data_IF_960818100916
#
_entry.id   IF_960818100916
#
_cell.length_a   1.000
_cell.length_b   1.000
_cell.length_c   1.000
_cell.angle_alpha   90.00
_cell.angle_beta   90.00
_cell.angle_gamma   90.00
#
_symmetry.space_group_name_H-M   'P 1'
#
loop_
_entity.id
_entity.type
_entity.pdbx_description
1 polymer ?
#
# COMPACT_ATOMS: atom_id res chain seq x y z
N UNK A 1 -19.57 3.25 -18.35
CA UNK A 1 -18.73 3.99 -18.18
C UNK A 1 -19.19 5.31 -17.30
N UNK A 2 -19.19 5.65 -16.32
CA UNK A 2 -19.56 7.06 -15.75
C UNK A 2 -18.24 8.43 -16.22
N UNK A 3 -18.48 8.88 -17.48
CA UNK A 3 -17.63 9.78 -18.05
C UNK A 3 -17.65 10.89 -16.67
N UNK A 4 -16.28 10.98 -16.19
CA UNK A 4 -15.97 12.37 -15.55
C UNK A 4 -15.45 13.40 -16.06
N UNK A 5 -15.96 14.70 -15.88
CA UNK A 5 -15.46 15.78 -16.74
C UNK A 5 -14.31 16.53 -15.95
N UNK A 6 -12.89 15.65 -16.52
CA UNK A 6 -11.70 16.18 -15.56
C UNK A 6 -11.16 17.57 -15.86
N UNK A 7 -10.96 17.86 -14.77
CA UNK A 7 -9.60 19.38 -15.55
C UNK A 7 -8.43 18.93 -14.97
N UNK A 8 -7.55 18.64 -16.42
CA UNK A 8 -6.55 17.62 -16.70
C UNK A 8 -5.25 18.47 -15.40
N UNK A 9 -5.79 19.85 -16.31
CA UNK A 9 -4.23 20.70 -15.11
C UNK A 9 -4.92 20.73 -13.81
N UNK A 10 -5.46 21.41 -13.01
CA UNK A 10 -6.21 20.72 -11.44
C UNK A 10 -5.87 19.37 -10.70
N UNK A 11 -5.83 18.49 -11.71
CA UNK A 11 -5.91 17.11 -11.86
C UNK A 11 -4.08 16.54 -11.63
N UNK A 12 -3.25 17.38 -12.30
CA UNK A 12 -1.94 16.74 -12.56
C UNK A 12 -1.33 17.98 -11.43
N UNK A 13 -1.91 18.76 -11.37
CA UNK A 13 -1.17 19.69 -10.02
C UNK A 13 -1.63 18.89 -8.93
N UNK A 14 -2.69 18.37 -8.99
CA UNK A 14 -3.44 17.63 -7.18
C UNK A 14 -2.33 16.46 -7.09
N UNK A 15 -2.07 15.95 -8.11
CA UNK A 15 -0.86 14.66 -7.96
C UNK A 15 0.01 14.99 -7.68
N UNK A 16 0.96 16.37 -8.04
CA UNK A 16 1.98 16.90 -7.43
C UNK A 16 2.02 17.43 -6.07
N UNK A 17 1.14 18.00 -5.48
CA UNK A 17 0.74 18.38 -4.61
C UNK A 17 0.63 16.82 -3.53
N UNK A 18 0.45 16.13 -3.72
CA UNK A 18 0.08 14.70 -3.01
C UNK A 18 1.31 14.12 -2.74
N UNK A 19 1.87 14.23 -4.08
CA UNK A 19 3.64 13.13 -3.94
C UNK A 19 4.32 14.24 -2.76
N UNK A 20 4.65 15.82 -2.83
CA UNK A 20 5.56 16.40 -2.18
C UNK A 20 4.57 16.46 -0.56
N UNK A 21 3.30 16.42 -0.32
CA UNK A 21 2.61 16.62 1.24
C UNK A 21 2.91 15.26 2.06
N UNK A 22 2.44 14.10 1.19
CA UNK A 22 2.04 13.20 1.89
C UNK A 22 4.09 12.46 2.05
N UNK A 23 4.77 12.13 1.21
CA UNK A 23 6.15 12.04 1.53
C UNK A 23 6.92 12.86 2.51
N UNK A 24 6.60 13.93 2.38
CA UNK A 24 6.87 15.30 3.66
C UNK A 24 6.81 14.53 4.73
N UNK A 25 6.02 13.71 5.40
CA UNK A 25 5.62 13.09 6.46
C UNK A 25 6.83 12.72 7.20
N UNK A 26 6.89 11.60 6.21
CA UNK A 26 7.66 10.49 6.92
C UNK A 26 9.23 11.20 6.85
N UNK A 27 9.50 12.17 5.55
CA UNK A 27 10.89 13.02 5.93
C UNK A 27 11.05 13.73 6.99
N UNK A 28 10.39 14.72 6.90
CA UNK A 28 10.31 15.66 8.51
C UNK A 28 10.49 14.51 9.48
N UNK A 29 9.54 13.67 9.69
CA UNK A 29 9.90 13.04 11.12
C UNK A 29 10.91 11.74 11.47
N UNK A 30 11.42 11.72 10.03
CA UNK A 30 12.80 10.56 9.64
C UNK A 30 13.71 11.37 10.32
N UNK A 31 14.04 13.09 9.93
CA UNK A 31 15.05 13.51 9.33
C UNK A 31 15.49 14.87 10.69
N UNK A 32 14.44 15.57 10.44
CA UNK A 32 14.17 16.71 11.45
C UNK A 32 13.51 16.30 13.14
N UNK A 33 12.54 15.53 12.79
CA UNK A 33 12.53 14.90 14.48
C UNK A 33 13.60 13.70 15.21
N UNK A 34 13.88 12.96 14.30
CA UNK A 34 14.65 11.88 14.69
C UNK A 34 13.84 10.59 14.79
N UNK A 35 12.95 10.44 13.97
CA UNK A 35 11.82 9.22 14.82
C UNK A 35 12.68 8.44 14.01
N UNK A 36 13.18 6.95 14.72
CA UNK A 36 13.67 6.48 14.18
C UNK A 36 12.71 5.34 13.31
N UNK A 37 13.39 4.61 11.98
CA UNK A 37 12.67 3.73 11.47
C UNK A 37 12.57 2.21 12.62
N UNK A 38 11.55 1.63 12.11
CA UNK A 38 10.42 0.61 12.81
C UNK A 38 11.88 -0.59 12.30
N UNK A 39 11.56 -1.40 13.26
CA UNK A 39 12.44 -3.04 12.74
C UNK A 39 10.99 -3.87 13.31
N UNK A 40 10.71 -4.12 11.89
CA UNK A 40 9.51 -5.08 11.91
C UNK A 40 9.71 -6.53 12.31
N UNK A 41 10.68 -7.06 12.08
CA UNK A 41 11.11 -8.20 13.39
C UNK A 41 10.67 -8.34 14.40
N UNK A 42 10.59 -7.32 15.02
CA UNK A 42 9.57 -7.87 16.26
C UNK A 42 8.01 -8.11 16.47
N UNK A 43 7.46 -7.56 15.16
CA UNK A 43 6.06 -8.14 14.54
C UNK A 43 6.12 -9.79 14.54
N UNK A 44 5.16 -10.24 15.34
CA UNK A 44 4.89 -12.10 15.44
C UNK A 44 4.10 -12.19 14.31
N UNK A 45 4.02 -13.53 13.51
CA UNK A 45 3.18 -13.97 12.96
C UNK A 45 1.25 -13.78 13.09
N UNK A 46 1.53 -13.72 14.77
CA UNK A 46 -0.41 -13.79 14.45
C UNK A 46 -0.59 -12.08 14.99
N UNK A 47 0.19 -11.07 14.75
CA UNK A 47 -0.01 -9.98 14.71
C UNK A 47 -0.12 -9.12 12.97
N UNK A 48 0.98 -9.88 12.45
CA UNK A 48 0.83 -9.83 10.83
C UNK A 48 -0.51 -10.46 10.31
N UNK A 49 -0.87 -11.49 10.79
CA UNK A 49 -2.56 -12.17 10.21
C UNK A 49 -3.46 -11.29 10.60
N UNK A 50 -3.37 -10.62 12.29
CA UNK A 50 -4.95 -9.76 12.22
C UNK A 50 -4.49 -8.48 11.39
N UNK A 51 -3.43 -8.03 11.16
CA UNK A 51 -3.06 -6.51 10.13
C UNK A 51 -3.41 -7.18 8.71
N UNK A 52 -3.00 -7.99 8.08
CA UNK A 52 -3.30 -8.46 6.97
C UNK A 52 -5.01 -9.11 6.79
N UNK A 53 -5.33 -9.42 7.92
CA UNK A 53 -6.99 -10.00 7.59
C UNK A 53 -7.63 -8.36 7.31
N UNK A 54 -7.08 -7.58 8.00
CA UNK A 54 -7.98 -6.10 8.09
C UNK A 54 -7.54 -5.73 6.61
N UNK A 55 -6.27 -5.49 6.16
CA UNK A 55 -6.05 -5.19 4.87
C UNK A 55 -7.00 -5.97 3.75
N UNK A 56 -7.33 -7.48 3.64
CA UNK A 56 -7.75 -7.55 2.97
C UNK A 56 -9.27 -7.96 2.66
N UNK A 57 -9.90 -7.60 4.50
CA UNK A 57 -11.27 -7.22 4.77
C UNK A 57 -11.63 -6.03 3.26
N UNK A 58 -10.59 -4.81 4.05
CA UNK A 58 -10.87 -3.82 3.14
C UNK A 58 -10.63 -3.99 1.63
N UNK A 59 -9.74 -4.53 1.28
CA UNK A 59 -9.74 -5.03 -0.04
C UNK A 59 -11.02 -5.33 -0.99
N UNK A 60 -11.65 -6.43 0.00
CA UNK A 60 -13.09 -6.96 -0.58
C UNK A 60 -14.06 -6.00 -0.32
N UNK A 61 -14.14 -4.57 0.45
CA UNK A 61 -15.06 -3.52 0.63
C UNK A 61 -14.62 -3.05 -0.88
N UNK A 62 -13.35 -2.10 -0.57
CA UNK A 62 -13.44 -1.34 -1.44
C UNK A 62 -13.26 -2.33 -3.29
N UNK A 63 -13.19 -3.25 -3.23
CA UNK A 63 -13.75 -4.10 -4.74
C UNK A 63 -14.99 -4.21 -4.71
N UNK A 64 -15.63 -4.83 -3.55
CA UNK A 64 -17.56 -4.39 -4.06
C UNK A 64 -18.23 -3.31 -4.58
N UNK A 65 -17.43 -1.78 -3.98
CA UNK A 65 -17.80 -0.80 -3.98
C UNK A 65 -16.95 -0.48 -5.85
N UNK A 66 -15.81 -0.42 -6.18
CA UNK A 66 -15.53 -0.51 -7.62
C UNK A 66 -16.11 -1.59 -8.53
N UNK A 67 -15.88 -2.37 -8.35
CA UNK A 67 -17.02 -3.64 -9.30
C UNK A 67 -18.15 -2.92 -9.96
N UNK A 68 -18.90 -2.48 -9.35
CA UNK A 68 -20.28 -1.98 -9.49
C UNK A 68 -19.81 -1.01 -10.65
N UNK A 69 -18.66 -0.48 -11.09
CA UNK A 69 -18.41 0.69 -12.28
C UNK A 69 -17.50 -0.32 -13.21
N UNK A 70 -17.36 -1.54 -13.07
CA UNK A 70 -16.24 -2.29 -13.91
C UNK A 70 -16.68 -2.79 -14.49
N UNK A 71 -17.76 -2.47 -15.93
CA UNK A 71 -17.79 -3.92 -16.76
C UNK A 71 -17.34 -4.89 -17.34
N UNK A 72 -15.75 -5.11 -16.65
CA UNK A 72 -14.58 -5.53 -17.16
C UNK A 72 -14.75 -6.99 -16.60
N UNK A 73 -13.94 -8.28 -17.95
CA UNK A 73 -13.92 -9.67 -17.60
C UNK A 73 -12.98 -9.99 -16.37
N UNK A 74 -12.67 -11.14 -15.84
CA UNK A 74 -12.49 -11.56 -14.46
C UNK A 74 -10.93 -10.74 -14.86
N UNK A 75 -10.44 -11.75 -15.66
CA UNK A 75 -9.02 -10.98 -15.89
C UNK A 75 -8.64 -9.86 -16.12
N UNK A 76 -9.19 -8.88 -16.35
CA UNK A 76 -9.24 -7.06 -16.30
C UNK A 76 -9.23 -6.73 -14.87
N UNK A 77 -10.26 -7.47 -14.84
CA UNK A 77 -10.48 -6.88 -12.91
C UNK A 77 -9.51 -7.53 -11.95
N UNK A 78 -8.96 -8.17 -11.97
CA UNK A 78 -7.94 -9.42 -11.36
C UNK A 78 -6.41 -8.25 -11.34
N UNK A 79 -6.13 -7.86 -12.66
CA UNK A 79 -5.34 -7.41 -13.10
C UNK A 79 -5.16 -5.53 -12.94
N UNK A 80 -6.23 -5.25 -12.99
CA UNK A 80 -6.41 -4.02 -11.83
C UNK A 80 -6.36 -3.86 -10.68
N UNK A 81 -7.07 -4.70 -9.49
CA UNK A 81 -6.42 -5.01 -8.34
C UNK A 81 -5.22 -5.21 -7.92
N UNK A 82 -4.70 -6.34 -8.34
CA UNK A 82 -3.04 -6.34 -8.53
C UNK A 82 -2.43 -5.04 -8.66
N UNK A 83 -2.65 -4.40 -9.77
CA UNK A 83 -1.75 -3.09 -9.92
C UNK A 83 -2.15 -2.06 -8.33
N UNK A 84 -3.22 -1.90 -8.30
CA UNK A 84 -3.92 -0.84 -7.23
C UNK A 84 -3.41 -1.51 -5.95
N UNK A 85 -3.60 -2.74 -6.03
CA UNK A 85 -2.71 -3.03 -4.14
C UNK A 85 -1.50 -2.82 -4.45
N UNK A 86 -0.49 -3.05 -5.01
CA UNK A 86 0.89 -3.53 -5.70
C UNK A 86 1.47 -2.15 -5.46
N UNK A 87 0.89 -1.26 -6.50
CA UNK A 87 1.34 0.08 -5.86
C UNK A 87 0.95 0.69 -5.18
N UNK A 88 -0.13 0.79 -4.44
CA UNK A 88 -0.77 1.61 -3.16
C UNK A 88 0.56 0.93 -2.01
N UNK A 89 0.46 -0.36 -1.91
CA UNK A 89 1.49 -0.93 -0.78
C UNK A 89 3.03 -1.20 -0.90
N UNK A 90 3.39 -0.01 -2.33
CA UNK A 90 4.31 0.04 -2.68
C UNK A 90 5.32 -1.17 -3.46
N UNK A 91 4.55 -2.33 -3.56
CA UNK A 91 5.44 -3.53 -4.07
C UNK A 91 5.67 -3.80 -5.26
N UNK A 92 4.93 -3.15 -6.24
CA UNK A 92 5.49 -2.68 -7.43
C UNK A 92 6.42 -2.54 -8.01
N UNK A 93 6.94 -1.28 -7.45
CA UNK A 93 8.13 -0.62 -7.73
C UNK A 93 8.73 0.21 -7.11
N UNK A 94 8.01 1.06 -6.26
CA UNK A 94 9.06 2.30 -5.55
C UNK A 94 9.72 1.20 -4.10
N UNK A 95 9.10 0.03 -3.58
CA UNK A 95 9.71 -0.19 -2.86
C UNK A 95 10.80 -1.40 -2.88
N UNK A 96 11.49 -2.14 -3.87
CA UNK A 96 12.69 -2.88 -4.45
C UNK A 96 13.26 -1.57 -5.13
N UNK A 97 12.94 -1.01 -5.85
CA UNK A 97 13.53 0.44 -6.64
C UNK A 97 14.54 1.00 -5.47
N UNK A 98 13.69 1.71 -3.99
CA UNK A 98 14.55 2.17 -3.30
C UNK A 98 15.39 1.53 -2.27
N UNK A 99 15.03 0.33 -1.94
CA UNK A 99 15.87 -0.73 -1.14
C UNK A 99 17.05 -1.13 -2.32
N UNK A 100 16.51 -1.40 -3.33
CA UNK A 100 17.86 -1.78 -4.63
C UNK A 100 18.46 -0.28 -4.74
N UNK A 101 18.29 1.05 -4.81
CA UNK A 101 18.84 1.90 -4.65
C UNK A 101 19.91 2.47 -4.09
N UNK A 102 19.52 1.87 -2.88
CA UNK A 102 20.10 1.73 -1.38
C UNK A 102 21.30 1.03 -1.11
N UNK A 103 21.18 0.15 -1.49
CA UNK A 103 21.90 -1.20 -1.57
C UNK A 103 22.92 -1.56 -2.45
N UNK A 104 22.89 -0.74 -3.43
CA UNK A 104 23.61 -0.45 -5.13
C UNK A 104 23.15 -2.07 -5.85
N UNK A 105 21.84 -2.18 -5.72
CA UNK A 105 21.66 -3.73 -6.06
C UNK A 105 19.84 -3.95 -6.57
N UNK A 106 19.69 -2.71 -7.25
CA UNK A 106 18.19 -2.07 -7.88
C UNK A 106 17.70 -4.10 -8.09
N UNK A 107 18.86 -4.47 -9.36
CA UNK A 107 18.14 -6.00 -10.17
C UNK A 107 17.73 -7.14 -9.21
N UNK A 108 18.60 -6.82 -8.34
CA UNK A 108 18.22 -7.86 -7.08
C UNK A 108 16.91 -7.89 -6.46
N UNK A 109 16.69 -6.46 -6.17
CA UNK A 109 15.44 -6.32 -5.16
C UNK A 109 14.54 -6.39 -6.13
N UNK A 110 14.27 -6.12 -7.12
CA UNK A 110 13.28 -5.76 -8.19
C UNK A 110 13.01 -7.60 -8.38
N UNK A 111 13.92 -8.19 -8.41
CA UNK A 111 13.73 -9.75 -8.81
C UNK A 111 13.49 -10.39 -8.05
N UNK A 112 13.99 -10.21 -6.52
CA UNK A 112 13.61 -10.72 -5.08
C UNK A 112 12.06 -10.30 -5.01
N UNK A 113 11.35 -9.37 -5.17
CA UNK A 113 9.95 -8.79 -4.84
C UNK A 113 9.10 -9.60 -5.97
N UNK A 114 9.74 -10.27 -6.79
CA UNK A 114 8.18 -11.10 -7.72
C UNK A 114 7.43 -12.10 -7.01
N UNK A 115 8.24 -13.17 -5.62
CA UNK A 115 7.23 -13.79 -4.96
C UNK A 115 6.20 -13.10 -4.07
N UNK A 116 6.16 -11.58 -3.39
CA UNK A 116 5.84 -10.77 -2.93
C UNK A 116 4.87 -10.55 -3.94
N UNK A 117 4.72 -10.34 -5.02
CA UNK A 117 3.85 -9.48 -5.81
C UNK A 117 2.95 -10.95 -6.88
N UNK A 118 3.71 -12.19 -6.52
CA UNK A 118 2.97 -13.69 -7.21
C UNK A 118 1.82 -13.85 -5.96
N UNK A 119 2.14 -13.44 -4.63
CA UNK A 119 1.55 -13.72 -3.28
C UNK A 119 0.48 -12.59 -3.30
N UNK A 120 0.50 -11.53 -3.18
CA UNK A 120 -0.03 -10.28 -3.87
C UNK A 120 -1.19 -10.81 -5.04
N UNK A 121 -0.97 -11.33 -6.54
CA UNK A 121 -1.74 -11.65 -7.32
C UNK A 121 -2.74 -13.00 -6.49
N UNK A 122 -2.05 -13.77 -6.00
CA UNK A 122 -2.92 -15.03 -5.76
C UNK A 122 -4.13 -14.23 -4.76
N UNK A 123 -3.94 -13.49 -3.97
CA UNK A 123 -4.63 -12.25 -2.54
C UNK A 123 -5.95 -11.88 -3.93
N UNK A 124 -5.72 -11.27 -4.62
CA UNK A 124 -6.53 -10.25 -5.27
C UNK A 124 -7.24 -11.15 -6.06
N UNK A 125 -6.70 -11.90 -6.53
CA UNK A 125 -7.05 -13.35 -7.67
C UNK A 125 -8.65 -13.59 -6.73
N UNK A 126 -8.75 -13.99 -5.41
CA UNK A 126 -9.43 -15.16 -4.51
C UNK A 126 -10.22 -13.48 -4.14
N UNK A 127 -9.89 -12.37 -3.94
CA UNK A 127 -10.72 -11.24 -3.58
C UNK A 127 -11.87 -10.96 -4.83
N UNK A 128 -11.43 -10.75 -6.37
CA UNK A 128 -12.11 -10.68 -7.18
C UNK A 128 -13.12 -11.71 -7.41
N UNK A 129 -12.86 -12.88 -6.75
CA UNK A 129 -13.80 -14.10 -7.34
C UNK A 129 -14.56 -13.96 -5.95
N UNK A 130 -14.37 -14.18 -4.71
CA UNK A 130 -15.37 -13.81 -3.74
C UNK A 130 -15.94 -12.72 -3.25
N UNK A 131 -15.73 -11.15 -3.03
CA UNK A 131 -16.16 -10.38 -3.23
C UNK A 131 -17.61 -10.53 -3.55
N UNK A 132 -17.82 -10.49 -5.10
CA UNK A 132 -19.15 -10.17 -5.89
C UNK A 132 -20.35 -11.56 -4.89
N UNK A 133 -19.90 -12.14 -4.62
CA UNK A 133 -20.46 -13.39 -4.27
C UNK A 133 -21.08 -13.63 -2.63
N UNK A 134 -20.46 -12.74 -1.82
CA UNK A 134 -20.47 -12.50 -0.50
C UNK A 134 -21.64 -11.14 0.12
N UNK A 135 -22.43 -11.44 0.91
CA UNK A 135 -23.58 -10.14 0.62
C UNK A 135 -23.62 -9.94 2.09
N UNK A 136 -23.15 -10.86 3.09
CA UNK A 136 -23.19 -10.76 4.30
C UNK A 136 -22.03 -10.04 5.09
N UNK A 137 -21.43 -9.78 6.09
CA UNK A 137 -20.44 -8.76 6.93
C UNK A 137 -19.58 -10.06 7.54
N UNK A 138 -20.33 -10.74 8.23
CA UNK A 138 -19.66 -11.87 8.73
C UNK A 138 -18.77 -12.87 8.01
N UNK A 139 -19.60 -13.44 6.65
CA UNK A 139 -19.32 -13.97 5.64
C UNK A 139 -17.79 -13.42 5.05
N UNK A 140 -17.88 -11.93 4.80
CA UNK A 140 -16.55 -11.21 4.23
C UNK A 140 -15.28 -11.23 5.20
N UNK A 141 -15.79 -11.41 6.65
CA UNK A 141 -14.91 -11.56 7.83
C UNK A 141 -14.42 -13.04 7.67
N UNK A 142 -14.88 -13.89 7.78
CA UNK A 142 -14.09 -15.45 7.06
C UNK A 142 -14.04 -15.72 5.92
N UNK A 143 -14.32 -14.99 4.81
CA UNK A 143 -13.07 -15.01 3.42
C UNK A 143 -12.23 -14.28 3.97
N UNK A 144 -11.81 -13.19 4.04
CA UNK A 144 -10.51 -12.48 4.57
C UNK A 144 -9.64 -13.51 5.33
N UNK A 145 -10.44 -13.86 6.35
CA UNK A 145 -9.18 -14.87 7.00
C UNK A 145 -9.24 -15.94 6.52
N UNK A 146 -9.74 -16.29 5.80
CA UNK A 146 -9.41 -17.39 4.74
C UNK A 146 -8.58 -16.99 3.74
N UNK A 147 -8.91 -16.39 2.73
CA UNK A 147 -7.78 -15.29 1.71
C UNK A 147 -6.58 -15.05 2.68
N UNK A 148 -5.99 -14.67 3.94
CA UNK A 148 -5.16 -14.41 4.58
C UNK A 148 -4.66 -15.95 4.63
N UNK A 149 -5.09 -16.63 5.27
CA UNK A 149 -4.43 -18.19 5.84
C UNK A 149 -3.79 -18.79 4.79
N UNK A 150 -4.45 -18.41 3.39
CA UNK A 150 -4.19 -19.31 1.74
C UNK A 150 -2.94 -18.46 1.71
N UNK A 151 -3.20 -17.23 1.95
CA UNK A 151 -2.35 -16.51 1.43
C UNK A 151 -0.56 -16.56 1.84
N UNK A 152 -0.84 -16.73 3.41
CA UNK A 152 0.33 -16.78 4.18
C UNK A 152 0.82 -18.07 4.29
N UNK A 153 0.25 -19.10 4.41
CA UNK A 153 0.68 -20.17 5.06
C UNK A 153 0.29 -21.44 3.66
N UNK A 154 -0.03 -21.01 2.95
CA UNK A 154 0.11 -21.72 1.99
C UNK A 154 0.88 -21.32 0.20
N UNK A 155 0.34 -20.13 -0.19
CA UNK A 155 0.44 -19.84 -1.15
C UNK A 155 2.07 -18.84 -1.46
N UNK A 156 2.45 -18.55 -0.10
CA UNK A 156 3.45 -17.72 0.24
C UNK A 156 4.98 -18.54 0.22
N UNK A 157 4.88 -19.66 1.21
CA UNK A 157 5.64 -20.50 1.39
C UNK A 157 5.92 -21.38 0.18
N UNK A 158 4.80 -21.48 -0.82
CA UNK A 158 5.34 -22.46 -1.86
C UNK A 158 5.33 -21.75 -2.88
N UNK A 159 5.49 -20.80 -3.08
CA UNK A 159 5.71 -19.56 -3.95
C UNK A 159 7.53 -19.36 -3.54
N UNK A 160 8.00 -19.05 -2.11
CA UNK A 160 9.24 -18.92 -2.23
C UNK A 160 9.86 -19.98 -2.10
N UNK A 161 9.46 -20.78 -1.94
CA UNK A 161 9.81 -22.14 -2.22
C UNK A 161 10.67 -22.45 -3.52
N UNK A 162 9.21 -22.18 -4.80
CA UNK A 162 9.35 -22.47 -5.64
C UNK A 162 10.58 -21.77 -6.75
N UNK A 163 10.78 -20.21 -5.86
CA UNK A 163 11.55 -19.19 -6.35
C UNK A 163 12.97 -19.63 -5.82
N UNK A 164 13.16 -19.70 -4.69
CA UNK A 164 14.62 -20.50 -4.06
C UNK A 164 15.95 -20.57 -5.27
N UNK A 165 15.75 -21.54 -5.89
CA UNK A 165 16.52 -21.85 -7.21
C UNK A 165 17.30 -20.44 -8.28
N UNK A 166 15.57 -19.49 -8.20
CA UNK A 166 16.17 -18.26 -9.08
C UNK A 166 16.95 -17.52 -8.21
N UNK A 167 16.86 -17.47 -7.32
CA UNK A 167 17.59 -16.41 -5.96
C UNK A 167 19.21 -17.00 -5.72
N UNK A 168 19.08 -18.08 -5.37
CA UNK A 168 20.38 -18.70 -5.08
C UNK A 168 21.24 -18.13 -7.10
N UNK A 169 20.40 -18.31 -8.49
CA UNK A 169 21.17 -18.02 -9.40
C UNK A 169 22.03 -16.21 -9.26
N UNK A 170 20.63 -15.97 -8.72
CA UNK A 170 21.18 -14.32 -8.63
C UNK A 170 22.01 -13.76 -7.31
N UNK A 171 22.72 -14.34 -6.36
CA UNK A 171 22.94 -14.67 -5.56
C UNK A 171 24.16 -13.61 -5.51
N UNK A 172 24.80 -13.90 -6.84
CA UNK A 172 25.78 -12.60 -6.60
C UNK A 172 25.49 -10.79 -6.87
N UNK A 173 24.39 -10.75 -7.34
CA UNK A 173 23.64 -9.41 -7.15
C UNK A 173 23.49 -9.01 -6.06
N UNK A 174 23.30 -9.56 -4.82
CA UNK A 174 22.87 -9.57 -3.50
C UNK A 174 23.61 -8.17 -3.14
N UNK A 175 23.26 -7.21 -2.30
CA UNK A 175 23.95 -6.44 -1.77
C UNK A 175 25.06 -5.93 -0.82
N UNK A 176 25.33 -5.46 -1.30
CA UNK A 176 27.20 -5.84 -0.55
C UNK A 176 27.61 -4.33 0.51
N UNK A 177 26.49 -3.58 0.54
CA UNK A 177 26.38 -2.46 1.47
C UNK A 177 25.22 -1.48 0.78
N UNK A 178 25.30 -0.54 2.14
CA UNK A 178 24.24 0.65 2.42
C UNK A 178 25.22 2.01 2.11
N UNK A 179 24.92 2.48 1.11
CA UNK A 179 24.84 3.86 1.14
C UNK A 179 23.78 5.01 1.21
N UNK A 180 23.14 4.65 1.36
CA UNK A 180 22.17 6.11 1.85
C UNK A 180 22.03 6.22 3.62
N UNK A 181 22.98 7.62 3.54
CA UNK A 181 22.73 7.68 5.13
C UNK A 181 21.90 8.82 5.43
N UNK A 182 21.65 8.66 6.98
CA UNK A 182 20.38 10.04 7.15
C UNK A 182 21.57 10.99 7.99
N UNK A 183 21.59 12.35 7.27
CA UNK A 183 20.16 13.10 7.29
C UNK A 183 20.46 12.59 5.40
N UNK A 184 19.55 12.38 5.03
CA UNK A 184 19.72 12.11 3.51
C UNK A 184 19.72 13.05 2.37
N UNK A 185 20.51 13.04 1.68
CA UNK A 185 20.47 14.51 0.37
C UNK A 185 19.91 14.20 -0.48
N UNK A 186 19.82 15.34 -1.47
CA UNK A 186 18.87 15.39 -2.68
C UNK A 186 19.42 13.91 -3.57
N UNK A 187 19.83 13.53 -3.48
CA UNK A 187 20.57 12.65 -4.57
C UNK A 187 20.12 11.40 -3.76
N UNK A 188 19.05 11.09 -2.81
CA UNK A 188 18.03 9.95 -2.06
C UNK A 188 16.55 10.91 -2.18
N UNK A 189 16.94 11.68 -2.01
CA UNK A 189 15.22 12.36 -1.71
C UNK A 189 14.35 12.27 -3.01
N UNK A 190 15.29 13.06 -4.41
CA UNK A 190 14.64 13.27 -5.45
C UNK A 190 14.02 11.85 -6.52
N UNK A 191 15.07 10.75 -5.78
CA UNK A 191 14.67 9.40 -6.22
C UNK A 191 12.71 8.57 -5.34
N UNK A 192 13.07 9.16 -4.14
CA UNK A 192 12.21 9.07 -3.69
C UNK A 192 10.85 10.01 -3.67
N UNK A 193 10.88 10.53 -3.97
CA UNK A 193 10.18 11.67 -4.29
C UNK A 193 9.29 11.30 -5.65
N UNK A 194 10.21 11.02 -6.84
CA UNK A 194 9.86 10.40 -8.11
C UNK A 194 9.27 9.21 -7.72
N UNK A 195 9.40 8.76 -7.11
CA UNK A 195 9.00 6.72 -7.00
C UNK A 195 7.55 6.79 -6.26
N UNK A 196 7.41 7.41 -5.73
CA UNK A 196 5.95 8.16 -4.62
C UNK A 196 5.37 8.49 -5.36
N UNK A 197 5.17 8.89 -6.83
CA UNK A 197 4.52 8.95 -7.82
C UNK A 197 2.94 7.61 -7.36
N UNK A 198 3.87 6.27 -7.81
CA UNK A 198 3.28 5.53 -7.73
C UNK A 198 1.95 5.09 -6.68
N UNK A 199 2.01 4.82 -5.25
CA UNK A 199 1.30 4.98 -4.66
C UNK A 199 0.17 6.30 -4.65
N UNK A 200 0.33 7.62 -4.73
CA UNK A 200 -0.28 8.53 -5.63
C UNK A 200 -1.56 8.34 -6.44
N UNK A 201 -1.01 7.78 -8.06
CA UNK A 201 -1.58 7.77 -8.63
C UNK A 201 -2.58 5.96 -8.07
N UNK A 202 -2.33 4.90 -7.28
CA UNK A 202 -3.26 4.40 -6.90
C UNK A 202 -3.98 4.60 -6.08
N UNK A 203 -3.85 5.33 -5.42
CA UNK A 203 -5.08 6.17 -4.33
C UNK A 203 -5.62 7.04 -5.08
N UNK A 204 -5.24 7.94 -5.96
CA UNK A 204 -6.05 8.37 -6.94
C UNK A 204 -7.17 7.77 -7.44
N UNK A 205 -6.88 6.39 -8.72
CA UNK A 205 -7.80 5.78 -9.29
C UNK A 205 -8.73 5.14 -7.81
N UNK A 206 -8.14 4.84 -7.42
CA UNK A 206 -9.17 3.88 -6.14
C UNK A 206 -10.14 5.13 -5.72
N UNK A 207 -9.66 6.66 -5.73
CA UNK A 207 -10.81 7.66 -4.95
C UNK A 207 -11.27 7.94 -6.26
N UNK A 208 -11.50 7.79 -7.78
CA UNK A 208 -12.00 7.61 -8.80
C UNK A 208 -13.40 6.48 -8.67
N UNK A 209 -13.02 5.70 -8.51
CA UNK A 209 -13.62 3.99 -8.64
C UNK A 209 -14.57 4.45 -7.30
N UNK A 210 -14.49 4.71 -6.42
CA UNK A 210 -15.17 4.22 -5.20
C UNK A 210 -15.93 5.72 -4.18
N UNK A 211 -15.54 7.14 -4.70
CA UNK A 211 -15.90 8.30 -4.64
C UNK A 211 -17.59 8.70 -3.96
N UNK A 212 -17.88 8.28 -4.87
CA UNK A 212 -19.20 8.75 -4.93
C UNK A 212 -20.46 7.34 -4.38
N UNK A 213 -19.62 6.50 -3.95
CA UNK A 213 -20.37 5.53 -3.51
C UNK A 213 -19.72 5.30 -2.00
N UNK A 214 -19.25 5.81 -1.36
CA UNK A 214 -18.59 6.41 0.00
C UNK A 214 -19.97 6.74 0.89
N UNK A 215 -20.26 7.86 0.95
CA UNK A 215 -20.60 8.57 2.10
C UNK A 215 -21.22 9.40 1.18
N UNK A 216 -22.87 10.42 0.78
CA UNK A 216 -22.94 11.77 0.30
C UNK A 216 -22.44 12.81 1.39
N UNK A 217 -22.18 12.61 2.70
CA UNK A 217 -21.73 13.86 3.45
C UNK A 217 -19.66 13.51 3.19
N UNK A 218 -19.54 14.71 3.42
CA UNK A 218 -18.23 15.50 3.00
C UNK A 218 -17.25 14.51 3.49
N UNK A 219 -17.08 15.46 4.83
CA UNK A 219 -16.18 15.17 5.78
C UNK A 219 -16.13 12.86 6.14
N UNK A 220 -17.43 12.54 6.15
CA UNK A 220 -17.49 11.06 6.55
C UNK A 220 -16.88 10.49 5.06
N UNK A 221 -17.12 10.84 4.24
CA UNK A 221 -16.70 10.58 2.73
C UNK A 221 -15.01 10.09 2.90
N UNK A 222 -14.12 11.16 3.01
CA UNK A 222 -12.71 11.81 3.77
C UNK A 222 -12.48 10.43 5.00
N UNK A 223 -13.11 10.37 5.38
CA UNK A 223 -12.99 9.66 6.79
C UNK A 223 -13.12 8.28 6.40
N UNK A 224 -14.08 7.43 6.03
CA UNK A 224 -13.89 5.88 4.82
C UNK A 224 -12.56 5.92 4.71
N UNK A 225 -13.02 6.74 3.56
CA UNK A 225 -11.12 6.44 2.11
C UNK A 225 -10.21 6.37 3.07
N UNK A 226 -9.69 7.02 3.80
CA UNK A 226 -8.56 7.12 4.73
C UNK A 226 -8.68 6.07 5.54
N UNK A 227 -9.86 5.26 6.50
CA UNK A 227 -9.85 4.27 6.92
C UNK A 227 -9.02 2.99 5.94
N UNK A 228 -10.14 2.91 4.69
CA UNK A 228 -9.51 1.85 4.00
C UNK A 228 -8.69 1.97 3.03
N UNK A 229 -7.51 3.36 2.72
CA UNK A 229 -6.28 3.29 2.64
C UNK A 229 -5.24 2.86 3.51
N UNK A 230 -5.66 3.24 4.69
CA UNK A 230 -4.78 2.94 5.79
C UNK A 230 -4.82 1.43 6.34
N UNK A 231 -6.00 0.44 6.38
CA UNK A 231 -5.69 -0.62 6.20
C UNK A 231 -5.58 -1.58 5.28
N UNK A 232 -5.52 -1.22 3.91
CA UNK A 232 -5.03 -1.53 2.70
C UNK A 232 -3.07 -1.84 3.16
N UNK A 233 -2.84 -0.63 3.20
CA UNK A 233 -1.32 -0.31 3.30
C UNK A 233 -1.06 -0.91 4.74
N UNK A 234 -1.68 -1.50 5.22
CA UNK A 234 -1.39 -2.30 7.00
C UNK A 234 -1.27 -1.42 7.59
N UNK A 235 -1.67 0.07 8.01
CA UNK A 235 -1.16 1.02 8.48
C UNK A 235 -2.11 1.72 9.75
N UNK A 236 -3.21 0.76 9.64
CA UNK A 236 -4.26 0.88 10.55
C UNK A 236 -4.23 0.80 12.15
N UNK A 237 -3.42 -0.41 12.06
CA UNK A 237 -2.86 -1.28 13.57
C UNK A 237 -1.90 -0.90 13.90
N UNK A 238 -0.68 -1.19 13.11
CA UNK A 238 0.48 -1.55 13.08
C UNK A 238 1.22 -0.82 14.19
N UNK A 239 1.25 0.47 13.71
CA UNK A 239 1.62 1.68 15.06
C UNK A 239 1.58 1.12 16.31
N UNK A 240 -0.12 0.90 16.51
CA UNK A 240 -0.32 0.01 18.09
C UNK A 240 0.62 -1.03 18.16
N UNK A 241 0.26 -1.93 17.52
CA UNK A 241 0.97 -3.17 17.52
C UNK A 241 2.56 -3.16 17.91
N UNK A 242 3.20 -2.36 17.65
CA UNK A 242 4.75 -2.01 17.10
C UNK A 242 5.02 -1.03 18.58
N UNK A 243 4.24 -0.28 19.06
CA UNK A 243 4.38 0.56 20.10
C UNK A 243 4.34 -0.43 21.32
N UNK A 244 3.31 -2.04 21.41
CA UNK A 244 3.17 -2.41 22.38
C UNK A 244 4.29 -3.47 22.51
N UNK A 245 5.19 -3.89 21.25
CA UNK A 245 5.59 -5.24 21.34
C UNK A 245 7.19 -4.42 21.65
N UNK A 246 7.25 -3.24 21.04
CA UNK A 246 8.42 -3.18 21.13
C UNK A 246 9.19 -2.48 22.18
N UNK A 247 10.79 -3.21 22.71
CA UNK A 247 11.46 -2.71 24.24
C UNK A 247 11.62 -1.51 23.64
N UNK A 248 10.97 -0.33 22.86
CA UNK A 248 11.63 1.06 23.75
C UNK A 248 10.63 1.49 24.17
N UNK A 249 10.57 3.35 24.58
CA UNK A 249 9.33 4.04 24.64
C UNK A 249 8.20 4.32 24.04
N UNK A 250 7.23 3.96 24.35
CA UNK A 250 5.68 3.62 23.89
C UNK A 250 5.76 4.76 22.64
N UNK A 251 5.70 5.78 23.39
CA UNK A 251 5.38 7.20 22.10
C UNK A 251 6.62 7.52 21.35
N UNK A 252 7.80 7.14 21.44
CA UNK A 252 8.64 6.61 20.41
C UNK A 252 8.33 5.66 19.40
N UNK A 253 8.24 4.19 19.71
CA UNK A 253 7.64 3.30 18.93
C UNK A 253 6.42 3.48 18.57
N UNK A 254 5.47 4.18 19.02
CA UNK A 254 4.07 4.77 18.41
C UNK A 254 4.76 5.90 17.01
N UNK A 255 5.58 7.10 16.99
CA UNK A 255 5.75 7.24 16.28
C UNK A 255 6.53 6.73 15.12
N UNK A 256 7.33 5.77 15.16
CA UNK A 256 8.43 5.02 14.66
C UNK A 256 7.19 4.57 13.69
N UNK A 257 6.48 4.23 13.89
CA UNK A 257 5.52 3.10 12.70
C UNK A 257 4.08 4.24 12.09
N UNK A 258 3.84 5.36 12.82
CA UNK A 258 2.91 6.38 13.10
C UNK A 258 3.28 7.44 12.07
N UNK A 259 4.66 7.13 11.73
CA UNK A 259 5.11 8.28 10.59
C UNK A 259 4.32 7.93 9.02
N UNK A 260 4.66 6.15 9.25
CA UNK A 260 3.85 5.59 7.77
C UNK A 260 2.30 5.57 7.48
N UNK A 261 1.46 5.65 8.87
CA UNK A 261 0.03 6.16 8.96
C UNK A 261 -0.12 7.22 8.95
N UNK A 262 0.78 8.35 9.42
CA UNK A 262 0.41 9.93 9.12
C UNK A 262 0.73 10.18 7.82
N UNK A 263 1.51 9.73 7.33
CA UNK A 263 1.88 9.70 5.72
C UNK A 263 0.67 9.32 4.82
N UNK A 264 0.36 8.04 4.57
CA UNK A 264 -1.21 7.50 4.55
C UNK A 264 -2.22 8.11 4.70
N UNK A 265 -2.62 8.59 5.91
CA UNK A 265 -3.76 9.89 6.23
C UNK A 265 -3.56 11.09 5.14
N UNK A 266 -2.40 11.45 4.90
CA UNK A 266 -2.07 12.55 4.05
C UNK A 266 -2.32 12.13 2.61
N UNK A 267 -2.05 10.69 1.96
CA UNK A 267 -1.81 10.48 0.83
C UNK A 267 -3.66 10.51 0.57
N UNK A 268 -4.18 9.81 1.88
CA UNK A 268 -5.82 9.38 1.52
C UNK A 268 -6.50 10.61 1.36
N UNK A 269 -6.30 12.15 1.91
CA UNK A 269 -7.35 12.99 2.31
C UNK A 269 -6.47 13.77 0.40
N UNK A 270 -5.24 13.90 0.55
CA UNK A 270 -4.87 14.92 -0.72
C UNK A 270 -4.89 13.96 -2.07
N UNK A 271 -5.29 12.43 -2.03
CA UNK A 271 -5.59 11.86 -3.17
C UNK A 271 -6.92 11.76 -2.98
N UNK A 272 -8.15 12.07 -2.43
CA UNK A 272 -8.78 12.44 -2.25
C UNK A 272 -9.89 13.68 -2.94
N UNK A 273 -9.08 14.68 -2.17
CA UNK A 273 -9.08 16.11 -2.81
C UNK A 273 -8.72 16.70 -3.94
N UNK A 274 -7.68 15.90 -4.74
CA UNK A 274 -7.13 16.12 -5.90
C UNK A 274 -8.17 15.77 -7.02
N UNK A 275 -8.89 14.44 -6.83
CA UNK A 275 -10.11 13.97 -7.61
C UNK A 275 -10.71 14.45 -7.30
N UNK A 276 -11.64 15.02 -6.28
CA UNK A 276 -12.87 15.99 -5.74
C UNK A 276 -12.66 17.06 -6.74
N UNK A 277 -11.51 18.13 -6.58
CA UNK A 277 -11.08 19.31 -7.04
C UNK A 277 -11.18 19.55 -8.71
N UNK A 278 -10.65 18.33 -9.19
CA UNK A 278 -10.30 18.77 -10.71
C UNK A 278 -11.74 18.04 -11.30
N UNK A 279 -13.29 17.53 -10.63
CA UNK A 279 -14.34 17.47 -11.27
C UNK A 279 -14.62 18.84 -11.86
N UNK A 280 -14.94 19.22 -13.09
CA UNK A 280 -15.62 20.58 -13.85
C UNK A 280 -17.25 20.23 -13.13
N UNK A 281 -17.76 20.97 -12.66
CA UNK A 281 -19.05 21.49 -11.96
C UNK A 281 -19.65 22.47 -13.01
#
# INVERSE_FOLDING_TARGET
>A
MLQYNINWVKFGTGIIFSVILSLSVHIVMLQSMNVAFPDLAIITTPYKFISRGISVLSLLFFWELADKKIGYSFAKKWILLVILDAMLTETLFRGPFMNGYCTKSISFMLISNIPKLMTTAVTCGLIVFTAPRLNKFFLKCLAAAAIVAISMFVAGPLIETAWKPVMNTIAHLAPTGEWCKLPYGPEVLVPAYISFIEPVIACVIMAMLIWDQLSPTRWFRYLLFILIVLAIRNQLLLPIFYAVLGKGIFVMNLASEGQFALEAIVLAITAGFTFEWSLKR
#
